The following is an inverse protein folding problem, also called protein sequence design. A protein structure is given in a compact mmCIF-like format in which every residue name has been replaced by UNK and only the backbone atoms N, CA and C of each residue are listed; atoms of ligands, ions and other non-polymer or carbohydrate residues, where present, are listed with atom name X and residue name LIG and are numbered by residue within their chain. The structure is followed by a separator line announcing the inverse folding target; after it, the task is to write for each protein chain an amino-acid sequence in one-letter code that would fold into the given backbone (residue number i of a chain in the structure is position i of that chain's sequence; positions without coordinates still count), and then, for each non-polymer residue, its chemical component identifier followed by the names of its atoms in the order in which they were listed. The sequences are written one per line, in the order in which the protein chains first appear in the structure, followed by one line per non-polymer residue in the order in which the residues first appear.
data_IF_460619627389
#
_entry.id   IF_460619627389
#
_cell.length_a   1.000
_cell.length_b   1.000
_cell.length_c   1.000
_cell.angle_alpha   90.00
_cell.angle_beta   90.00
_cell.angle_gamma   90.00
#
_symmetry.space_group_name_H-M   'P 1'
#
loop_
_entity.id
_entity.type
_entity.pdbx_description
1 polymer ?
#
# COMPACT_ATOMS: atom_id res chain seq x y z
N UNK A 1 -23.82 -7.47 -0.67
CA UNK A 1 -22.92 -8.01 0.72
C UNK A 1 -23.54 -7.28 1.48
N UNK A 2 -24.27 -6.96 3.03
CA UNK A 2 -24.70 -6.68 4.27
C UNK A 2 -22.86 -6.00 4.49
N UNK A 3 -23.32 -4.96 4.85
CA UNK A 3 -21.98 -4.16 5.52
C UNK A 3 -21.32 -4.68 6.53
N UNK A 4 -21.59 -6.04 7.56
CA UNK A 4 -21.35 -6.50 8.36
C UNK A 4 -19.83 -7.66 7.68
N UNK A 5 -20.09 -8.33 6.64
CA UNK A 5 -19.76 -8.71 6.19
C UNK A 5 -18.34 -8.31 5.14
N UNK A 6 -18.27 -7.08 4.80
CA UNK A 6 -17.22 -6.00 4.64
C UNK A 6 -16.09 -5.79 5.34
N UNK A 7 -16.79 -5.15 6.75
CA UNK A 7 -16.14 -4.83 7.81
C UNK A 7 -15.17 -6.63 8.39
N UNK A 8 -16.47 -7.38 8.40
CA UNK A 8 -15.39 -8.74 8.82
C UNK A 8 -14.33 -9.34 7.52
N UNK A 9 -14.73 -8.73 5.97
CA UNK A 9 -13.48 -9.59 5.31
C UNK A 9 -12.14 -8.22 5.46
N UNK A 10 -12.07 -6.87 5.89
CA UNK A 10 -11.16 -5.90 6.20
C UNK A 10 -10.70 -6.37 7.44
N UNK A 11 -11.40 -6.92 8.28
CA UNK A 11 -10.56 -7.15 10.12
C UNK A 11 -9.70 -8.38 9.35
N UNK A 12 -10.28 -10.03 8.57
CA UNK A 12 -9.93 -10.87 8.22
C UNK A 12 -8.24 -10.33 6.97
N UNK A 13 -8.60 -9.47 6.47
CA UNK A 13 -7.70 -8.87 5.53
C UNK A 13 -6.53 -8.01 6.57
N UNK A 14 -6.73 -7.23 7.24
CA UNK A 14 -5.61 -6.49 8.20
C UNK A 14 -5.30 -7.57 9.56
N UNK A 15 -5.85 -8.73 9.50
CA UNK A 15 -5.23 -9.72 10.57
C UNK A 15 -4.18 -10.56 9.87
N UNK A 16 -4.92 -10.97 8.36
CA UNK A 16 -4.39 -12.55 8.04
C UNK A 16 -3.29 -11.87 6.17
N UNK A 17 -3.96 -11.36 5.74
CA UNK A 17 -3.41 -10.51 4.51
C UNK A 17 -1.86 -10.13 4.67
N UNK A 18 -1.16 -10.76 3.13
CA UNK A 18 0.09 -10.62 3.02
C UNK A 18 -0.76 -10.12 1.34
N UNK A 19 0.25 -8.84 1.28
CA UNK A 19 0.53 -8.84 -0.60
C UNK A 19 2.33 -8.32 -0.81
N UNK A 20 2.77 -8.95 -1.78
CA UNK A 20 3.75 -8.53 -2.01
C UNK A 20 3.66 -7.33 -2.83
N UNK A 21 5.43 -6.35 -3.07
CA UNK A 21 5.34 -4.97 -3.51
C UNK A 21 4.85 -5.43 -4.69
N UNK A 22 5.18 -6.12 -5.51
CA UNK A 22 5.23 -6.97 -7.16
C UNK A 22 3.52 -6.89 -7.41
N UNK A 23 3.49 -7.62 -6.56
CA UNK A 23 1.33 -8.02 -6.74
C UNK A 23 0.98 -6.75 -6.77
N UNK A 24 1.10 -6.04 -5.84
CA UNK A 24 0.55 -4.69 -5.41
C UNK A 24 0.72 -3.79 -6.86
N UNK A 25 1.93 -3.46 -7.03
CA UNK A 25 2.32 -2.55 -8.17
C UNK A 25 1.28 -3.24 -9.32
N UNK A 26 1.53 -4.49 -9.82
CA UNK A 26 0.70 -4.98 -10.67
C UNK A 26 -0.54 -4.56 -11.15
N UNK A 27 -1.41 -4.96 -9.93
CA UNK A 27 -2.87 -4.57 -9.38
C UNK A 27 -2.83 -3.05 -9.60
N UNK A 28 -1.75 -2.43 -8.77
CA UNK A 28 -2.60 -0.90 -8.99
C UNK A 28 -1.70 -0.30 -9.95
N UNK A 29 -0.76 -0.59 -10.82
CA UNK A 29 -0.68 0.28 -12.18
C UNK A 29 -0.81 1.42 -12.49
N UNK A 30 -0.21 2.58 -12.61
CA UNK A 30 1.13 2.63 -12.51
C UNK A 30 2.09 3.57 -10.88
N UNK A 31 1.47 2.98 -10.13
CA UNK A 31 2.20 3.01 -8.98
C UNK A 31 3.97 2.67 -8.91
N UNK A 32 4.60 3.90 -8.43
CA UNK A 32 5.85 3.63 -8.15
C UNK A 32 5.99 3.56 -7.02
N UNK A 33 7.54 3.32 -6.58
CA UNK A 33 8.29 3.38 -5.20
C UNK A 33 7.79 4.48 -4.14
N UNK A 34 7.51 5.54 -5.12
CA UNK A 34 7.76 6.48 -4.32
C UNK A 34 5.83 6.03 -3.38
N UNK A 35 4.65 6.25 -3.86
CA UNK A 35 3.64 5.89 -3.43
C UNK A 35 3.95 4.42 -3.07
N UNK A 36 4.65 3.76 -3.39
CA UNK A 36 4.50 2.07 -1.95
C UNK A 36 5.22 2.88 -0.50
N UNK A 37 6.08 3.63 -0.60
CA UNK A 37 6.96 4.02 0.28
C UNK A 37 5.82 4.75 1.29
N UNK A 38 4.91 5.75 0.63
CA UNK A 38 3.67 5.87 1.35
C UNK A 38 3.04 5.09 2.31
N UNK A 39 2.55 4.10 1.40
CA UNK A 39 1.29 3.68 2.23
C UNK A 39 2.35 2.57 3.27
N UNK A 40 3.56 1.96 3.22
CA UNK A 40 4.47 1.05 3.99
C UNK A 40 4.83 2.11 5.19
N UNK A 41 4.96 3.85 4.92
CA UNK A 41 5.60 4.32 5.89
C UNK A 41 7.00 4.26 6.00
N UNK A 42 8.02 4.06 4.61
CA UNK A 42 9.13 3.46 4.35
C UNK A 42 9.68 4.71 3.09
N UNK A 43 11.06 4.56 3.38
CA UNK A 43 11.21 5.51 2.08
C UNK A 43 11.53 5.01 0.65
N UNK A 44 11.36 5.64 -0.26
CA UNK A 44 11.40 5.19 -1.59
C UNK A 44 12.52 4.42 -1.97
N UNK A 45 13.89 4.58 -1.17
CA UNK A 45 14.66 3.69 -1.72
C UNK A 45 14.81 2.41 -0.92
N UNK A 46 14.25 2.01 -0.05
CA UNK A 46 13.68 0.82 0.65
C UNK A 46 12.96 0.29 0.07
N UNK A 47 12.22 0.66 -0.51
CA UNK A 47 10.98 0.08 -1.73
C UNK A 47 11.89 -0.57 -2.86
N UNK A 48 12.71 0.42 -3.49
CA UNK A 48 13.56 0.08 -4.61
C UNK A 48 14.23 -1.01 -4.18
N UNK A 49 14.89 -1.78 -2.86
CA UNK A 49 15.54 -2.85 -2.84
C UNK A 49 15.04 -4.15 -2.92
N UNK A 50 13.67 -4.02 -2.20
CA UNK A 50 12.55 -4.58 -2.96
C UNK A 50 12.31 -5.40 -4.27
N UNK A 51 12.54 -4.86 -4.97
CA UNK A 51 12.09 -4.86 -6.36
C UNK A 51 13.46 -4.99 -7.12
N UNK A 52 14.88 -4.92 -6.49
CA UNK A 52 16.18 -4.74 -6.63
C UNK A 52 16.19 -6.49 -7.06
N UNK A 53 17.23 -7.54 -8.37
CA UNK A 53 17.05 -8.13 -8.14
C UNK A 53 17.76 -9.68 -7.43
N UNK A 54 16.73 -10.83 -7.22
CA UNK A 54 16.95 -11.39 -5.73
C UNK A 54 18.58 -12.10 -5.42
N UNK A 55 19.22 -12.04 -6.42
CA UNK A 55 20.64 -12.64 -6.80
C UNK A 55 21.65 -11.00 -5.98
N UNK A 56 21.10 -9.88 -6.14
CA UNK A 56 22.05 -8.33 -5.79
C UNK A 56 22.06 -8.60 -4.09
N UNK A 57 23.51 -8.08 -3.88
CA UNK A 57 23.56 -7.79 -2.25
C UNK A 57 22.62 -6.63 -2.08
N UNK A 58 21.94 -5.75 -2.57
CA UNK A 58 21.08 -4.67 -2.65
C UNK A 58 19.84 -5.45 -1.72
N UNK A 59 19.24 -6.46 -2.45
CA UNK A 59 18.04 -6.91 -2.73
C UNK A 59 17.65 -7.11 -1.24
N UNK A 60 16.74 -6.82 -0.48
CA UNK A 60 15.64 -6.58 0.53
C UNK A 60 14.23 -7.28 0.32
N UNK A 61 14.18 -8.67 1.35
CA UNK A 61 12.63 -8.89 1.62
C UNK A 61 11.74 -8.08 2.12
N UNK A 62 10.68 -7.42 1.90
CA UNK A 62 9.95 -6.57 2.85
C UNK A 62 9.49 -7.07 3.79
N UNK A 63 9.83 -6.54 5.05
CA UNK A 63 9.25 -7.06 6.48
C UNK A 63 7.36 -7.39 6.38
N UNK A 64 6.90 -7.73 7.72
CA UNK A 64 5.86 -8.20 7.83
C UNK A 64 4.70 -7.15 7.80
N UNK A 65 5.07 -5.99 7.90
CA UNK A 65 4.37 -4.78 8.44
C UNK A 65 4.03 -4.31 6.89
N UNK A 66 5.11 -3.89 6.36
CA UNK A 66 4.69 -3.25 4.61
C UNK A 66 3.58 -3.84 3.85
N UNK A 67 3.49 -5.83 4.21
CA UNK A 67 3.39 -6.37 3.12
C UNK A 67 1.29 -6.58 4.00
N UNK A 68 1.42 -6.38 5.08
CA UNK A 68 0.11 -6.02 5.64
C UNK A 68 -0.64 -4.91 5.17
N UNK A 69 0.40 -3.82 5.32
CA UNK A 69 -0.16 -2.18 4.62
C UNK A 69 -0.62 -2.61 3.67
N UNK A 70 0.06 -2.85 2.51
CA UNK A 70 0.22 -3.11 1.15
C UNK A 70 -1.50 -4.30 0.70
N UNK A 71 -1.89 -5.28 1.31
CA UNK A 71 -3.03 -5.64 1.94
C UNK A 71 -4.27 -4.92 1.84
N UNK A 72 -4.16 -4.42 3.34
CA UNK A 72 -5.28 -3.43 3.53
C UNK A 72 -5.62 -2.41 2.23
N UNK A 73 -4.07 -1.83 2.18
CA UNK A 73 -4.75 -0.78 1.03
C UNK A 73 -4.91 -1.18 -0.07
N UNK A 74 -4.60 -2.59 -0.95
CA UNK A 74 -5.82 -3.01 -1.97
C UNK A 74 -6.87 -3.25 -1.48
N UNK A 75 -7.17 -3.61 -0.28
CA UNK A 75 -8.49 -4.02 0.00
C UNK A 75 -9.65 -2.92 -0.06
N UNK A 76 -8.88 -1.51 1.05
CA UNK A 76 -9.63 -0.52 1.09
C UNK A 76 -10.12 0.43 -0.27
N UNK A 77 -8.97 0.24 -1.31
CA UNK A 77 -9.17 0.72 -2.83
C UNK A 77 -9.77 0.02 -3.66
N UNK A 78 -10.25 -1.38 -3.59
CA UNK A 78 -11.14 -1.89 -3.99
C UNK A 78 -12.53 -1.91 -3.32
N UNK A 79 -12.39 -1.62 -2.36
CA UNK A 79 -13.80 -1.83 -1.61
C UNK A 79 -14.51 -0.19 -1.72
N UNK A 80 -13.98 0.62 -1.99
CA UNK A 80 -14.63 2.24 -2.42
C UNK A 80 -14.24 2.20 -3.96
N UNK A 81 -13.81 1.61 -4.24
CA UNK A 81 -13.69 1.71 -5.89
C UNK A 81 -12.30 2.90 -5.95
N UNK A 82 -11.75 2.54 -5.21
CA UNK A 82 -10.84 4.24 -5.65
C UNK A 82 -9.52 3.82 -6.37
N UNK A 83 -8.60 4.46 -7.17
CA UNK A 83 -7.17 4.37 -7.18
C UNK A 83 -6.32 5.04 -6.36
N UNK A 84 -4.95 4.53 -5.95
CA UNK A 84 -4.31 5.18 -5.19
C UNK A 84 -3.49 6.41 -5.86
N UNK A 85 -3.84 6.66 -6.85
CA UNK A 85 -3.39 8.19 -7.44
C UNK A 85 -4.84 9.45 -6.80
N UNK A 86 -6.06 8.58 -6.61
CA UNK A 86 -6.80 9.60 -6.25
C UNK A 86 -6.50 9.73 -4.66
N UNK A 87 -6.30 8.62 -3.85
CA UNK A 87 -5.89 8.35 -2.67
C UNK A 87 -4.76 9.47 -2.16
N UNK A 88 -3.79 9.08 -3.07
CA UNK A 88 -2.66 9.95 -2.78
C UNK A 88 -2.92 11.84 -2.79
N UNK A 89 -3.85 12.33 -3.55
CA UNK A 89 -4.35 13.30 -3.93
C UNK A 89 -5.09 13.92 -2.93
N UNK A 90 -6.19 12.55 -1.99
CA UNK A 90 -6.78 12.90 -1.00
C UNK A 90 -5.64 13.28 0.27
N UNK A 91 -4.50 12.45 0.42
CA UNK A 91 -3.58 12.55 1.37
C UNK A 91 -2.89 14.02 1.79
N UNK A 92 -2.76 14.66 0.00
CA UNK A 92 -1.57 15.83 0.28
C UNK A 92 -2.77 17.01 -0.05
N UNK A 93 -4.08 16.41 0.38
CA UNK A 93 -4.60 17.87 0.53
C UNK A 93 -5.12 17.92 2.02
N UNK A 94 -5.18 16.47 2.41
CA UNK A 94 -5.18 16.93 3.86
C UNK A 94 -4.18 17.55 4.34
N UNK A 95 -3.01 16.85 3.74
CA UNK A 95 -1.94 17.75 4.83
C UNK A 95 -1.57 18.78 4.40
N UNK A 96 -2.27 19.44 3.31
CA UNK A 96 -2.55 20.94 2.78
C UNK A 96 -2.93 21.74 3.86
N UNK A 97 -4.26 21.75 4.16
CA UNK A 97 -5.39 21.98 5.18
C UNK A 97 -4.64 21.69 6.60
N UNK A 98 -4.37 21.05 7.01
CA UNK A 98 -3.40 20.50 8.56
C UNK A 98 -2.14 21.55 8.86
N UNK A 99 -1.55 21.84 7.62
CA UNK A 99 -0.69 22.89 7.58
C UNK A 99 -0.53 24.24 7.54
N UNK A 100 -1.98 24.85 7.31
CA UNK A 100 -2.85 26.13 7.62
C UNK A 100 -3.85 26.08 8.04
N UNK A 101 -3.36 25.22 9.64
CA UNK A 101 -4.39 25.53 11.03
C UNK A 101 -3.10 25.57 12.49
#
# INVERSE_FOLDING_TARGET
MSRENEETAAFQNWMWGRMSPNDFAIVWAPVGYREIGLVCGVSASTVQHWFSDPSATSHREPSDRPQRLLALTDWWLRTFNFTPRQLSAQFEQYLRQRSLE
#
